data_IF_717609446020
#
_entry.id   IF_717609446020
#
_cell.length_a   1.000
_cell.length_b   1.000
_cell.length_c   1.000
_cell.angle_alpha   90.00
_cell.angle_beta   90.00
_cell.angle_gamma   90.00
#
_symmetry.space_group_name_H-M   'P 1'
#
loop_
_entity.id
_entity.type
_entity.pdbx_description
1 polymer ?
#
# COMPACT_ATOMS: atom_id res chain seq x y z
N UNK A 1 -14.02 -12.49 -10.36
CA UNK A 1 -14.02 -11.68 -9.65
C UNK A 1 -13.30 -10.20 -9.42
N UNK A 2 -14.51 -9.27 -9.29
CA UNK A 2 -14.07 -7.86 -9.05
C UNK A 2 -14.49 -7.31 -7.22
N UNK A 3 -13.55 -6.56 -7.40
CA UNK A 3 -13.92 -6.24 -6.07
C UNK A 3 -13.34 -4.51 -5.55
N UNK A 4 -14.47 -3.62 -5.08
CA UNK A 4 -13.54 -2.37 -4.79
C UNK A 4 -13.91 -1.84 -3.25
N UNK A 5 -13.19 -1.28 -2.62
CA UNK A 5 -13.41 -0.65 -1.49
C UNK A 5 -12.90 1.23 -2.33
N UNK A 6 -13.71 1.54 -1.66
CA UNK A 6 -13.63 3.40 -1.36
C UNK A 6 -13.66 3.84 -0.02
N UNK A 7 -12.34 4.41 0.49
CA UNK A 7 -12.19 5.01 1.76
C UNK A 7 -11.95 6.33 1.80
N UNK A 8 -12.67 7.34 2.77
CA UNK A 8 -12.60 8.26 2.99
C UNK A 8 -11.81 9.38 4.35
N UNK A 9 -10.57 9.51 4.67
CA UNK A 9 -10.25 9.71 5.87
C UNK A 9 -10.42 11.06 6.04
N UNK A 10 -10.53 11.42 7.72
CA UNK A 10 -10.99 12.68 8.35
C UNK A 10 -10.09 14.00 7.64
N UNK A 11 -9.13 13.67 7.18
CA UNK A 11 -8.13 14.83 6.52
C UNK A 11 -8.55 15.06 5.15
N UNK A 12 -9.66 14.02 4.89
CA UNK A 12 -10.24 14.69 3.57
C UNK A 12 -9.86 13.42 2.11
N UNK A 13 -8.82 12.99 2.64
CA UNK A 13 -7.90 12.11 1.49
C UNK A 13 -8.74 10.97 1.26
N UNK A 14 -8.70 10.50 0.01
CA UNK A 14 -9.44 9.43 -0.71
C UNK A 14 -9.02 8.22 -1.24
N UNK A 15 -9.16 6.91 -0.49
CA UNK A 15 -8.31 5.67 -1.11
C UNK A 15 -9.56 4.94 -1.98
N UNK A 16 -9.10 4.12 -3.18
CA UNK A 16 -9.44 3.52 -4.08
C UNK A 16 -9.05 2.21 -3.88
N UNK A 17 -8.76 0.95 -3.54
CA UNK A 17 -8.63 0.12 -3.67
C UNK A 17 -9.72 -0.78 -4.46
N UNK A 18 -8.77 -1.09 -5.29
CA UNK A 18 -9.54 -2.22 -6.63
C UNK A 18 -8.42 -3.47 -6.91
N UNK A 19 -9.59 -4.73 -6.82
CA UNK A 19 -8.92 -5.96 -7.02
C UNK A 19 -9.79 -6.55 -8.37
N UNK A 20 -9.17 -6.73 -9.31
CA UNK A 20 -9.92 -7.57 -10.57
C UNK A 20 -9.16 -8.17 -11.28
N UNK A 21 -9.66 -9.61 -11.79
CA UNK A 21 -9.14 -10.84 -12.76
C UNK A 21 -9.77 -10.56 -13.95
N UNK A 22 -10.69 -9.56 -14.43
CA UNK A 22 -11.52 -9.29 -15.08
C UNK A 22 -10.43 -8.22 -16.69
N UNK A 23 -9.05 -7.77 -16.36
CA UNK A 23 -8.90 -6.89 -16.77
C UNK A 23 -7.82 -7.16 -17.82
N UNK A 24 -8.35 -7.31 -19.32
CA UNK A 24 -6.90 -7.52 -19.82
C UNK A 24 -5.73 -6.70 -20.06
N UNK A 25 -6.09 -5.24 -19.85
CA UNK A 25 -4.83 -4.24 -19.77
C UNK A 25 -4.94 -3.83 -18.68
N UNK A 26 -3.76 -3.81 -17.74
CA UNK A 26 -3.06 -3.67 -16.49
C UNK A 26 -3.30 -2.39 -15.93
N UNK A 27 -4.39 -2.41 -15.07
CA UNK A 27 -4.68 -1.00 -13.88
C UNK A 27 -3.03 -0.26 -13.61
N UNK A 28 -2.86 1.01 -13.15
CA UNK A 28 -1.62 1.32 -12.04
C UNK A 28 -1.82 0.32 -10.71
N UNK A 29 -0.57 0.31 -10.54
CA UNK A 29 -0.32 -0.31 -9.27
C UNK A 29 -0.85 0.99 -7.89
N UNK A 30 0.05 1.79 -9.04
CA UNK A 30 -0.55 3.21 -7.50
C UNK A 30 -0.81 4.26 -8.66
N UNK A 31 -1.85 5.12 -8.21
CA UNK A 31 -2.13 6.16 -9.10
C UNK A 31 -2.58 7.15 -7.74
N UNK A 32 -1.86 8.30 -7.64
CA UNK A 32 -2.01 8.98 -6.66
C UNK A 32 -2.14 10.43 -7.28
N UNK A 33 -2.58 11.42 -6.60
CA UNK A 33 -3.57 12.45 -6.89
C UNK A 33 -2.93 13.42 -5.79
N UNK A 34 -2.54 14.81 -5.86
CA UNK A 34 -2.17 16.23 -5.04
C UNK A 34 -2.73 17.71 -5.41
N UNK A 35 -2.45 18.36 -5.10
CA UNK A 35 -2.52 19.55 -5.42
C UNK A 35 -1.60 19.97 -6.26
N UNK A 36 -0.29 19.58 -5.61
CA UNK A 36 0.89 19.82 -6.72
C UNK A 36 1.40 18.89 -7.73
N UNK A 37 0.37 18.02 -7.77
CA UNK A 37 1.16 16.70 -9.02
C UNK A 37 0.68 15.33 -8.93
N UNK A 38 1.34 14.75 -9.31
CA UNK A 38 0.80 13.37 -9.72
C UNK A 38 1.80 12.12 -9.61
N UNK A 39 1.69 10.89 -9.15
CA UNK A 39 2.23 10.12 -9.88
C UNK A 39 1.59 8.81 -9.58
N UNK A 40 1.78 7.84 -10.62
CA UNK A 40 1.53 6.91 -11.65
C UNK A 40 2.84 6.07 -11.35
N UNK A 41 2.47 4.34 -11.10
CA UNK A 41 3.55 3.62 -11.25
C UNK A 41 2.53 2.15 -11.43
N UNK A 42 3.25 1.14 -12.01
CA UNK A 42 3.00 -0.10 -12.77
C UNK A 42 3.72 -1.17 -11.91
N UNK A 43 2.99 -2.42 -12.43
CA UNK A 43 4.22 -3.47 -11.78
C UNK A 43 3.90 -3.94 -10.39
N UNK A 44 4.36 -4.99 -10.37
CA UNK A 44 4.21 -5.85 -8.91
C UNK A 44 5.36 -5.68 -8.08
N UNK A 45 5.32 -6.10 -7.09
CA UNK A 45 7.16 -6.03 -6.21
C UNK A 45 7.52 -7.62 -7.08
N UNK A 46 8.65 -7.37 -7.43
CA UNK A 46 9.04 -8.65 -7.72
C UNK A 46 9.52 -10.02 -6.98
N UNK A 47 10.11 -9.54 -5.74
CA UNK A 47 10.27 -10.80 -5.18
C UNK A 47 9.72 -11.82 -4.56
N UNK A 48 8.55 -12.13 -4.92
CA UNK A 48 7.53 -13.18 -4.51
C UNK A 48 7.94 -13.91 -6.02
N UNK A 49 8.42 -13.20 -6.69
CA UNK A 49 8.73 -14.27 -8.35
C UNK A 49 10.26 -14.70 -8.17
N UNK A 50 10.98 -13.47 -7.76
CA UNK A 50 12.56 -14.48 -7.26
C UNK A 50 12.48 -15.43 -6.44
N UNK A 51 11.39 -14.80 -4.85
CA UNK A 51 11.45 -16.14 -3.73
C UNK A 51 11.17 -17.70 -4.49
N UNK A 52 10.07 -17.78 -5.68
CA UNK A 52 9.46 -18.93 -5.94
C UNK A 52 10.76 -19.38 -7.06
N UNK A 53 12.05 -18.40 -7.69
CA UNK A 53 13.20 -19.67 -8.21
C UNK A 53 14.11 -19.46 -7.15
N UNK A 54 14.06 -19.24 -5.87
CA UNK A 54 15.02 -19.28 -5.00
C UNK A 54 16.56 -18.37 -5.05
N UNK A 55 16.21 -17.10 -5.58
CA UNK A 55 16.92 -15.75 -5.61
C UNK A 55 16.49 -14.78 -5.45
N UNK A 56 15.96 -14.74 -3.81
CA UNK A 56 15.54 -13.41 -3.71
C UNK A 56 16.40 -12.19 -3.57
N UNK A 57 17.29 -12.54 -3.08
CA UNK A 57 18.19 -11.33 -3.12
C UNK A 57 19.07 -10.30 -4.85
N UNK A 58 18.15 -11.29 -5.63
CA UNK A 58 18.48 -10.67 -6.64
C UNK A 58 17.27 -9.65 -7.42
N UNK A 59 16.31 -9.62 -6.48
CA UNK A 59 14.89 -9.08 -7.02
C UNK A 59 15.12 -7.20 -7.06
N UNK A 60 15.19 -7.18 -8.31
CA UNK A 60 14.98 -5.83 -8.47
C UNK A 60 13.66 -5.35 -9.10
N UNK A 61 13.35 -3.99 -8.94
CA UNK A 61 12.46 -4.02 -9.61
C UNK A 61 12.83 -3.34 -11.47
N UNK A 62 12.09 -3.88 -12.30
CA UNK A 62 11.93 -3.40 -13.29
C UNK A 62 12.08 -1.79 -13.72
N UNK A 63 13.40 -1.18 -14.26
CA UNK A 63 13.26 0.25 -14.74
C UNK A 63 12.01 1.24 -15.42
N UNK A 64 11.11 -0.09 -16.40
CA UNK A 64 9.94 0.42 -16.82
C UNK A 64 8.89 0.84 -15.96
N UNK A 65 8.72 0.32 -14.69
CA UNK A 65 8.14 -0.14 -13.82
C UNK A 65 8.27 1.23 -12.48
N UNK A 66 9.30 1.96 -12.81
CA UNK A 66 9.75 3.13 -11.74
C UNK A 66 8.06 4.13 -11.79
N UNK A 67 8.13 4.74 -10.54
CA UNK A 67 7.30 5.32 -10.60
C UNK A 67 7.56 6.95 -11.63
N UNK A 68 6.66 7.39 -12.20
CA UNK A 68 6.44 8.47 -13.22
C UNK A 68 5.83 9.52 -12.05
N UNK A 69 6.26 10.81 -12.28
CA UNK A 69 5.92 11.70 -11.43
C UNK A 69 5.63 13.26 -12.38
N UNK A 70 4.35 13.54 -12.05
CA UNK A 70 4.56 14.97 -12.92
C UNK A 70 4.14 15.95 -11.23
N UNK A 71 4.52 16.98 -11.49
CA UNK A 71 4.55 18.32 -10.32
C UNK A 71 4.97 19.71 -11.26
N UNK A 72 4.21 20.48 -9.98
CA UNK A 72 4.13 21.67 -10.63
C UNK A 72 5.30 22.67 -9.47
N UNK A 73 6.38 23.10 -9.91
CA UNK A 73 7.33 23.71 -8.91
C UNK A 73 7.72 24.60 -9.95
N UNK A 74 7.33 26.38 -8.70
CA UNK A 74 7.64 27.47 -9.58
C UNK A 74 7.03 27.94 -10.63
N UNK A 75 5.55 27.62 -10.69
CA UNK A 75 4.86 27.75 -11.88
C UNK A 75 5.01 26.73 -13.17
N UNK A 76 6.27 26.07 -13.13
CA UNK A 76 6.53 25.12 -14.27
C UNK A 76 6.46 23.60 -13.64
N UNK A 77 5.66 23.14 -15.09
CA UNK A 77 5.48 21.34 -15.04
C UNK A 77 6.89 20.59 -15.14
N UNK A 78 7.22 19.67 -13.94
CA UNK A 78 8.09 19.02 -14.41
C UNK A 78 7.85 17.48 -14.26
N UNK A 79 8.33 16.86 -14.94
CA UNK A 79 8.08 15.05 -15.13
C UNK A 79 9.98 15.05 -14.44
N UNK A 80 9.21 13.63 -13.54
CA UNK A 80 10.27 13.09 -13.03
C UNK A 80 10.37 11.34 -13.25
N UNK A 81 11.31 10.40 -13.45
CA UNK A 81 11.17 8.92 -13.26
C UNK A 81 11.88 8.82 -11.89
N UNK A 82 10.87 8.18 -10.82
CA UNK A 82 11.57 8.04 -9.52
C UNK A 82 11.73 6.98 -9.46
N UNK A 83 13.18 6.10 -9.37
CA UNK A 83 13.36 4.92 -9.05
C UNK A 83 12.43 4.03 -8.00
N UNK A 84 12.71 2.95 -8.05
CA UNK A 84 11.80 1.98 -6.72
C UNK A 84 13.06 1.92 -4.97
N UNK A 85 12.14 2.32 -4.16
CA UNK A 85 13.38 1.93 -3.14
C UNK A 85 13.14 -0.03 -3.50
N UNK A 86 14.71 -0.40 -2.91
CA UNK A 86 14.26 -2.41 -2.95
C UNK A 86 14.02 -2.41 -2.04
N UNK A 87 12.69 -3.27 -2.06
CA UNK A 87 12.09 -4.32 -0.93
C UNK A 87 12.97 -5.09 0.03
N UNK A 88 12.23 -5.85 1.09
CA UNK A 88 13.22 -6.42 1.90
C UNK A 88 11.98 -7.11 2.61
N UNK A 89 11.81 -8.08 2.60
CA UNK A 89 11.49 -9.34 3.27
C UNK A 89 12.16 -9.52 3.99
N UNK A 90 13.37 -9.77 3.82
CA UNK A 90 14.25 -9.75 5.17
C UNK A 90 14.73 -9.31 6.49
N UNK A 91 14.03 -7.73 6.20
CA UNK A 91 13.94 -6.93 6.98
C UNK A 91 12.76 -7.43 8.37
N UNK A 92 11.68 -7.99 7.81
CA UNK A 92 10.70 -8.35 8.85
C UNK A 92 11.08 -9.14 9.57
N UNK A 93 11.94 -10.14 9.22
CA UNK A 93 12.54 -11.56 10.34
C UNK A 93 13.46 -10.88 10.81
N UNK A 94 14.24 -10.35 10.34
CA UNK A 94 15.30 -8.99 11.08
C UNK A 94 14.61 -8.88 12.06
N UNK A 95 14.03 -8.07 12.21
CA UNK A 95 13.09 -7.28 13.04
C UNK A 95 12.84 -8.52 14.43
N UNK A 96 12.48 -9.42 14.07
CA UNK A 96 11.09 -10.43 14.97
C UNK A 96 12.64 -10.60 15.58
N UNK A 97 13.20 -11.29 14.90
CA UNK A 97 15.26 -12.03 16.00
C UNK A 97 15.22 -10.64 16.27
N UNK A 98 14.88 -9.53 16.33
CA UNK A 98 15.76 -8.22 17.51
C UNK A 98 15.06 -8.25 18.42
N UNK A 99 13.81 -8.44 17.97
CA UNK A 99 12.45 -8.04 19.53
C UNK A 99 12.85 -9.40 20.58
N UNK A 100 13.31 -10.92 19.88
CA UNK A 100 13.04 -11.54 20.59
C UNK A 100 14.35 -11.90 21.72
N UNK A 101 15.70 -11.19 20.62
CA UNK A 101 17.07 -11.75 21.08
C UNK A 101 17.49 -9.90 21.62
N UNK A 102 17.08 -8.95 21.17
CA UNK A 102 17.32 -7.72 21.86
C UNK A 102 16.68 -6.73 22.51
N UNK A 103 15.29 -7.09 22.17
CA UNK A 103 14.19 -6.29 22.91
C UNK A 103 13.87 -5.14 22.03
N UNK A 104 14.27 -5.31 20.95
CA UNK A 104 13.76 -3.79 20.00
C UNK A 104 11.90 -4.36 19.67
N UNK A 105 11.13 -2.97 19.63
CA UNK A 105 9.33 -2.93 18.92
C UNK A 105 10.11 -3.87 17.83
N UNK A 106 8.60 -4.38 17.98
CA UNK A 106 7.86 -4.64 16.30
C UNK A 106 7.60 -3.81 15.60
N UNK A 107 7.90 -3.50 14.39
CA UNK A 107 7.80 -2.85 13.10
C UNK A 107 6.37 -3.09 12.70
N UNK A 108 5.76 -4.00 13.05
CA UNK A 108 4.42 -4.13 12.56
C UNK A 108 3.90 -4.97 13.99
N UNK A 109 2.57 -4.39 14.48
CA UNK A 109 1.89 -4.12 15.86
C UNK A 109 1.08 -4.85 15.50
N UNK A 110 0.72 -5.67 16.71
CA UNK A 110 -0.90 -6.48 16.81
C UNK A 110 -1.89 -5.42 16.58
N UNK A 111 -1.74 -4.33 16.81
CA UNK A 111 -3.08 -3.01 16.98
C UNK A 111 -3.20 -3.12 15.61
N UNK A 112 -2.00 -2.44 14.68
CA UNK A 112 -2.32 -2.59 13.59
C UNK A 112 -3.06 -3.13 12.65
N UNK A 113 -2.62 -4.57 12.52
CA UNK A 113 -3.29 -5.58 12.46
C UNK A 113 -4.89 -6.09 12.83
N UNK A 114 -5.49 -5.14 14.51
CA UNK A 114 -6.66 -4.91 14.08
C UNK A 114 -7.25 -3.80 13.84
N UNK A 115 -6.48 -2.95 13.38
CA UNK A 115 -7.06 -1.75 12.45
C UNK A 115 -7.77 -1.53 11.55
N UNK A 116 -6.68 -2.83 10.77
CA UNK A 116 -6.59 -3.76 9.12
C UNK A 116 -8.36 -4.58 9.22
N UNK A 117 -7.83 -5.59 10.34
CA UNK A 117 -9.23 -6.45 10.22
C UNK A 117 -11.09 -5.43 10.32
N UNK A 118 -10.54 -4.11 11.33
CA UNK A 118 -11.71 -3.13 11.30
C UNK A 118 -12.45 -2.46 10.01
N UNK A 119 -11.22 -1.88 8.99
CA UNK A 119 -11.56 -1.67 8.22
C UNK A 119 -12.26 -3.08 6.92
N UNK A 120 -12.11 -4.29 6.97
CA UNK A 120 -12.02 -5.11 6.40
C UNK A 120 -13.82 -5.26 6.91
N UNK A 121 -14.27 -5.57 7.90
CA UNK A 121 -15.31 -6.27 8.13
C UNK A 121 -15.77 -4.55 7.96
N UNK A 122 -15.88 -3.56 8.13
CA UNK A 122 -16.79 -2.36 7.41
C UNK A 122 -16.85 -2.42 6.11
N UNK A 123 -16.14 -2.80 5.18
CA UNK A 123 -16.41 -2.99 3.72
C UNK A 123 -17.45 -4.12 3.75
N UNK A 124 -17.15 -5.04 4.07
CA UNK A 124 -18.15 -6.63 4.28
C UNK A 124 -19.30 -5.91 4.22
N UNK A 125 -19.68 -5.09 5.49
CA UNK A 125 -21.39 -4.63 5.96
C UNK A 125 -21.49 -3.63 4.75
N UNK A 126 -20.64 -2.60 4.22
CA UNK A 126 -21.03 -1.96 3.54
C UNK A 126 -21.41 -2.45 2.18
N UNK A 127 -20.91 -3.37 1.38
CA UNK A 127 -21.11 -4.46 0.36
C UNK A 127 -22.51 -5.16 0.67
N UNK A 128 -22.72 -5.61 1.82
CA UNK A 128 -24.17 -5.91 1.99
C UNK A 128 -25.23 -4.71 2.01
N UNK A 129 -25.26 -4.05 2.76
CA UNK A 129 -26.04 -3.44 3.42
C UNK A 129 -26.21 -1.90 1.94
N UNK A 130 -25.26 -1.88 1.34
CA UNK A 130 -25.43 -0.85 0.36
C UNK A 130 -24.86 0.83 1.18
N UNK A 131 -24.20 0.92 2.11
CA UNK A 131 -24.31 1.92 2.71
C UNK A 131 -22.95 2.09 3.38
N UNK A 132 -22.92 3.41 3.46
CA UNK A 132 -21.38 4.32 3.98
C UNK A 132 -21.32 3.42 5.26
N UNK A 133 -20.49 2.83 5.82
CA UNK A 133 -20.24 2.28 7.03
C UNK A 133 -19.28 3.64 8.11
N UNK A 134 -19.23 3.92 9.04
CA UNK A 134 -18.36 5.15 9.55
C UNK A 134 -17.55 4.51 10.92
N UNK A 135 -16.55 4.34 10.32
CA UNK A 135 -15.44 3.98 11.26
C UNK A 135 -15.42 5.05 12.95
N UNK A 136 -15.34 4.53 14.17
CA UNK A 136 -15.00 5.69 14.98
C UNK A 136 -13.72 5.13 15.17
N UNK A 137 -12.94 6.34 15.78
CA UNK A 137 -11.83 6.44 16.30
C UNK A 137 -11.40 5.22 17.01
N UNK A 138 -10.62 4.70 17.35
CA UNK A 138 -10.45 3.36 18.11
C UNK A 138 -10.46 4.35 19.41
N UNK A 139 -11.15 3.97 20.56
CA UNK A 139 -10.86 4.36 21.77
C UNK A 139 -9.90 4.02 22.31
N UNK A 140 -8.81 5.34 22.58
CA UNK A 140 -7.65 4.53 23.37
C UNK A 140 -7.66 4.64 24.83
N UNK A 141 -8.67 3.04 24.75
CA UNK A 141 -8.48 2.28 26.11
C UNK A 141 -7.51 1.56 26.24
N UNK A 142 -6.43 2.55 27.51
CA UNK A 142 -5.33 2.44 27.59
C UNK A 142 -5.85 0.69 28.59
N UNK A 143 -4.33 -0.29 27.54
CA UNK A 143 -4.44 -2.05 28.54
C UNK A 143 -3.47 -1.78 29.27
#
# INVERSE_FOLDING_TARGET
>A
NHGMIRMTFANGTRYTVEITNLSPIPKPRWFVQGDRGSLIKYGLDPQEDYMRRKDILAAKDNPANYAQVVTVQDGQRQEQVIPSVEGSWVSYYQNISDVLNKGAELIVKPEQVLQVMRVYDAAMVSAETNQVVRLQAADQRKR
#
